data_IF_433600959920
#
_entry.id   IF_433600959920
#
_cell.length_a   1.000
_cell.length_b   1.000
_cell.length_c   1.000
_cell.angle_alpha   90.00
_cell.angle_beta   90.00
_cell.angle_gamma   90.00
#
_symmetry.space_group_name_H-M   'P 1'
#
loop_
_entity.id
_entity.type
_entity.pdbx_description
1 polymer ?
#
# COMPACT_ATOMS: atom_id res chain seq x y z
N UNK A 1 7.78 -22.75 24.02
CA UNK A 1 7.14 -23.63 22.93
C UNK A 1 8.30 -24.70 23.06
N UNK A 2 7.60 -26.29 22.85
CA UNK A 2 8.76 -27.20 22.84
C UNK A 2 8.05 -27.12 20.88
N UNK A 3 9.14 -27.92 20.39
CA UNK A 3 9.09 -28.21 19.03
C UNK A 3 10.20 -29.28 18.61
N UNK A 4 10.16 -30.40 17.86
CA UNK A 4 10.81 -31.17 17.25
C UNK A 4 11.90 -30.41 15.83
N UNK A 5 13.23 -30.24 16.26
CA UNK A 5 14.25 -30.11 15.40
C UNK A 5 14.21 -30.73 13.87
N UNK A 6 13.59 -32.19 14.02
CA UNK A 6 13.80 -32.86 12.68
C UNK A 6 12.73 -32.37 12.03
N UNK A 7 11.44 -31.63 12.44
CA UNK A 7 10.57 -31.52 11.29
C UNK A 7 10.63 -30.05 11.23
N UNK A 8 11.50 -29.01 11.82
CA UNK A 8 11.66 -27.72 11.36
C UNK A 8 12.61 -27.80 10.38
N UNK A 9 14.00 -28.53 10.39
CA UNK A 9 15.07 -29.18 9.42
C UNK A 9 14.51 -29.57 8.42
N UNK A 10 13.26 -30.35 8.23
CA UNK A 10 12.63 -30.93 7.13
C UNK A 10 11.98 -29.61 6.18
N UNK A 11 10.84 -28.66 6.97
CA UNK A 11 10.31 -28.06 6.42
C UNK A 11 11.00 -26.59 5.99
N UNK A 12 12.20 -26.34 6.55
CA UNK A 12 12.87 -25.05 5.98
C UNK A 12 14.42 -24.96 6.24
N UNK A 13 14.83 -24.64 4.94
CA UNK A 13 16.10 -24.33 4.63
C UNK A 13 16.92 -23.40 5.60
N UNK A 14 16.21 -22.48 6.47
CA UNK A 14 16.27 -21.54 7.50
C UNK A 14 16.62 -22.17 8.77
N UNK A 15 15.97 -22.88 8.95
CA UNK A 15 15.71 -24.16 10.26
C UNK A 15 17.29 -24.99 10.48
N UNK A 16 17.08 -25.71 9.16
CA UNK A 16 18.30 -26.52 8.49
C UNK A 16 19.77 -25.80 8.79
N UNK A 17 20.14 -24.37 8.38
CA UNK A 17 21.00 -24.09 8.52
C UNK A 17 21.43 -24.05 10.05
N UNK A 18 20.39 -23.25 11.10
CA UNK A 18 20.60 -22.90 12.36
C UNK A 18 20.56 -23.86 13.03
N UNK A 19 20.43 -25.43 12.96
CA UNK A 19 20.31 -26.50 13.50
C UNK A 19 21.06 -27.63 13.11
N UNK A 20 21.84 -27.97 11.88
CA UNK A 20 22.60 -28.43 11.30
C UNK A 20 24.38 -27.61 11.07
N UNK A 21 24.27 -26.31 11.07
CA UNK A 21 25.55 -25.67 11.49
C UNK A 21 26.39 -25.69 12.07
N UNK A 22 27.54 -24.78 12.08
CA UNK A 22 28.78 -24.23 13.10
C UNK A 22 27.84 -23.87 14.35
N UNK A 23 26.56 -23.29 14.43
CA UNK A 23 26.44 -22.54 15.19
C UNK A 23 26.05 -23.39 16.67
N UNK A 24 26.61 -22.19 17.71
CA UNK A 24 26.15 -22.80 18.96
C UNK A 24 25.21 -23.83 19.14
N UNK A 25 23.51 -23.21 18.97
CA UNK A 25 22.74 -24.12 18.68
C UNK A 25 22.72 -25.25 18.02
N UNK A 26 23.28 -26.09 17.21
CA UNK A 26 23.29 -26.80 16.30
C UNK A 26 24.88 -27.85 17.26
N UNK A 27 25.62 -27.01 17.82
CA UNK A 27 26.50 -27.85 18.63
C UNK A 27 25.80 -28.09 20.04
N UNK A 28 25.28 -27.62 20.89
CA UNK A 28 24.58 -27.62 21.54
C UNK A 28 23.15 -28.71 21.95
N UNK A 29 22.37 -28.94 20.28
CA UNK A 29 21.38 -29.45 20.08
C UNK A 29 21.75 -31.15 20.18
N UNK A 30 23.50 -31.17 19.22
CA UNK A 30 23.76 -32.16 19.10
C UNK A 30 24.63 -33.11 20.67
N UNK A 31 24.52 -31.89 21.53
CA UNK A 31 25.76 -32.89 22.53
C UNK A 31 24.54 -33.10 23.68
N UNK A 32 22.97 -31.70 24.04
CA UNK A 32 22.48 -32.57 25.14
C UNK A 32 21.56 -32.90 24.52
N UNK A 33 20.88 -33.20 23.01
CA UNK A 33 19.55 -33.49 22.27
C UNK A 33 18.46 -32.30 22.96
N UNK A 34 18.68 -31.30 23.51
CA UNK A 34 17.46 -30.17 23.07
C UNK A 34 18.46 -28.64 22.95
N UNK A 35 17.56 -27.91 22.10
CA UNK A 35 18.47 -25.98 22.50
C UNK A 35 17.38 -25.34 22.39
N UNK A 36 17.28 -24.25 23.52
CA UNK A 36 16.60 -23.18 23.68
C UNK A 36 16.80 -22.56 22.91
N UNK A 37 15.94 -21.86 21.74
CA UNK A 37 15.92 -20.32 20.89
C UNK A 37 15.27 -19.49 20.97
N UNK A 38 15.90 -18.20 21.44
CA UNK A 38 14.95 -17.01 21.46
C UNK A 38 14.77 -16.67 19.71
N UNK A 39 13.18 -16.09 19.71
CA UNK A 39 12.98 -15.69 18.52
C UNK A 39 12.18 -13.96 19.14
N UNK A 40 12.74 -12.69 18.64
CA UNK A 40 12.24 -11.32 18.80
C UNK A 40 11.92 -11.01 17.54
N UNK A 41 10.40 -10.03 17.73
CA UNK A 41 9.88 -9.61 16.59
C UNK A 41 8.57 -9.96 15.89
N UNK A 42 8.56 -11.40 16.43
CA UNK A 42 7.35 -12.43 15.75
C UNK A 42 6.22 -11.98 16.67
N UNK A 43 5.35 -12.17 15.68
CA UNK A 43 4.06 -12.14 16.32
C UNK A 43 3.65 -13.80 17.01
N UNK A 44 3.01 -13.76 18.06
CA UNK A 44 3.39 -15.16 18.67
C UNK A 44 2.56 -15.81 18.03
N UNK A 45 0.98 -15.74 17.96
CA UNK A 45 -0.30 -16.39 16.96
C UNK A 45 0.41 -17.34 15.85
N UNK A 46 0.85 -16.02 14.91
CA UNK A 46 1.58 -16.57 13.57
C UNK A 46 2.69 -17.27 13.43
N UNK A 47 3.79 -17.02 14.81
CA UNK A 47 4.94 -18.29 14.75
C UNK A 47 4.07 -19.82 15.32
N UNK A 48 3.23 -19.71 16.46
CA UNK A 48 2.85 -20.62 16.75
C UNK A 48 1.18 -21.59 15.52
N UNK A 49 0.89 -21.09 14.19
CA UNK A 49 0.43 -21.45 13.33
C UNK A 49 1.22 -22.33 12.87
N UNK A 50 2.48 -21.86 11.57
CA UNK A 50 3.61 -22.26 11.61
C UNK A 50 4.29 -23.35 11.69
N UNK A 51 4.20 -23.00 13.34
CA UNK A 51 4.84 -24.66 14.01
C UNK A 51 4.14 -25.72 14.11
N UNK A 52 2.69 -25.35 14.31
CA UNK A 52 1.48 -26.70 14.25
C UNK A 52 1.64 -26.57 12.81
N UNK A 53 1.61 -26.10 11.38
CA UNK A 53 1.44 -26.91 10.24
C UNK A 53 3.11 -27.15 9.97
N UNK A 54 4.09 -27.37 10.46
CA UNK A 54 4.99 -27.92 10.07
C UNK A 54 5.45 -29.24 11.02
N UNK A 55 4.75 -29.24 12.35
CA UNK A 55 4.42 -30.31 12.70
C UNK A 55 3.15 -31.08 12.81
N UNK A 56 2.41 -31.09 11.60
CA UNK A 56 1.46 -31.95 11.44
C UNK A 56 0.03 -31.74 12.13
N UNK A 57 0.08 -30.55 13.30
CA UNK A 57 -0.55 -30.60 13.94
C UNK A 57 -1.94 -29.60 13.62
N UNK A 58 -2.52 -30.12 12.08
CA UNK A 58 -3.24 -29.22 11.64
C UNK A 58 -4.65 -28.99 11.99
N UNK A 59 -5.32 -30.18 12.88
CA UNK A 59 -6.68 -30.03 13.74
C UNK A 59 -6.67 -28.58 14.77
N UNK A 60 -5.15 -28.30 14.69
CA UNK A 60 -5.44 -26.70 15.79
C UNK A 60 -5.43 -25.98 14.79
N UNK A 61 -5.32 -25.90 13.54
CA UNK A 61 -4.95 -24.59 12.50
C UNK A 61 -6.12 -23.99 12.21
N UNK A 62 -6.74 -22.85 12.03
CA UNK A 62 -7.68 -22.08 11.70
C UNK A 62 -7.69 -21.89 10.09
N UNK A 63 -9.32 -22.79 9.64
CA UNK A 63 -9.66 -23.12 8.37
C UNK A 63 -9.71 -21.28 8.15
N UNK A 64 -9.73 -20.59 8.21
CA UNK A 64 -9.85 -18.84 7.99
C UNK A 64 -8.90 -18.09 8.88
N UNK A 65 -8.16 -16.62 8.44
CA UNK A 65 -7.46 -16.14 9.38
C UNK A 65 -7.64 -15.06 8.76
N UNK A 66 -7.75 -13.89 9.70
CA UNK A 66 -7.86 -12.13 9.26
C UNK A 66 -6.66 -11.60 8.16
N UNK A 67 -6.85 -11.19 7.72
CA UNK A 67 -5.84 -10.56 6.54
C UNK A 67 -4.30 -9.77 7.49
N UNK A 68 -4.63 -9.42 8.15
CA UNK A 68 -3.09 -9.06 9.98
C UNK A 68 -2.65 -9.96 9.97
N UNK A 69 -3.12 -11.04 10.61
CA UNK A 69 -2.83 -12.34 10.57
C UNK A 69 -1.67 -13.38 9.40
N UNK A 70 -2.57 -13.27 8.35
CA UNK A 70 -2.16 -14.01 7.72
C UNK A 70 -0.68 -13.41 6.78
N UNK A 71 -1.28 -11.81 6.74
CA UNK A 71 0.23 -10.75 6.66
C UNK A 71 1.46 -11.81 7.28
N UNK A 72 1.18 -11.24 8.80
CA UNK A 72 2.62 -11.91 9.19
C UNK A 72 2.55 -13.50 9.49
N UNK A 73 1.93 -14.20 9.22
CA UNK A 73 2.56 -15.50 8.83
C UNK A 73 2.83 -15.44 7.47
N UNK A 74 2.75 -14.67 7.03
CA UNK A 74 3.22 -14.61 4.97
C UNK A 74 4.85 -14.14 5.49
N UNK A 75 5.10 -13.16 6.63
CA UNK A 75 6.54 -12.89 6.79
C UNK A 75 7.45 -13.51 6.86
N UNK A 76 6.84 -15.14 8.32
CA UNK A 76 7.43 -15.65 8.96
C UNK A 76 7.24 -16.94 7.54
N UNK A 77 7.07 -17.07 6.69
CA UNK A 77 6.95 -17.96 5.53
C UNK A 77 8.19 -17.86 4.56
N UNK A 78 8.08 -16.21 4.28
CA UNK A 78 8.92 -15.66 3.57
C UNK A 78 10.43 -15.74 4.57
N UNK A 79 10.25 -15.16 5.57
CA UNK A 79 11.68 -15.54 6.14
C UNK A 79 12.41 -16.75 6.57
N UNK A 80 11.05 -17.80 7.03
CA UNK A 80 11.93 -19.06 7.21
C UNK A 80 11.92 -20.25 5.91
N UNK A 81 12.00 -19.43 4.61
CA UNK A 81 11.61 -19.98 3.71
C UNK A 81 10.87 -21.21 3.27
N UNK A 82 9.73 -21.74 3.82
CA UNK A 82 8.87 -22.74 4.33
C UNK A 82 7.87 -23.08 3.38
N UNK A 83 7.61 -22.39 2.62
CA UNK A 83 6.08 -22.46 1.23
C UNK A 83 5.62 -23.50 1.01
N UNK A 84 6.79 -24.31 0.81
CA UNK A 84 6.31 -26.02 0.44
C UNK A 84 5.00 -26.05 1.42
N UNK A 85 5.96 -26.61 2.89
CA UNK A 85 5.50 -27.20 3.80
C UNK A 85 4.29 -26.46 4.36
N UNK A 86 4.38 -25.04 3.79
CA UNK A 86 2.70 -24.10 4.33
C UNK A 86 1.90 -24.46 2.76
N UNK A 87 1.86 -24.89 2.15
CA UNK A 87 1.22 -24.45 1.05
C UNK A 87 0.01 -24.86 0.35
N UNK A 88 -1.05 -25.62 1.44
CA UNK A 88 -2.03 -26.30 1.18
C UNK A 88 -2.45 -25.29 2.68
N UNK A 89 -1.98 -24.78 3.23
CA UNK A 89 -2.98 -23.79 3.93
C UNK A 89 -2.85 -22.09 3.46
N UNK A 90 -1.88 -22.27 2.87
CA UNK A 90 -1.76 -21.07 2.05
C UNK A 90 -2.85 -20.52 0.91
N UNK A 91 -2.89 -21.83 0.04
CA UNK A 91 -4.45 -21.84 -0.99
C UNK A 91 -5.70 -21.53 0.10
N UNK A 92 -5.34 -22.11 1.03
CA UNK A 92 -7.01 -22.18 1.34
C UNK A 92 -7.39 -20.43 1.93
N UNK A 93 -6.49 -20.14 2.84
CA UNK A 93 -6.54 -18.56 3.27
C UNK A 93 -6.38 -17.96 1.59
N UNK A 94 -5.93 -18.14 0.79
CA UNK A 94 -5.57 -16.79 -0.31
C UNK A 94 -7.06 -17.03 -0.97
N UNK A 95 -7.66 -18.66 -0.67
CA UNK A 95 -9.08 -18.31 -1.63
C UNK A 95 -9.97 -17.33 -0.66
N UNK A 96 -9.96 -17.93 0.43
CA UNK A 96 -11.11 -16.77 1.54
C UNK A 96 -10.35 -15.33 1.46
N UNK A 97 -9.38 -14.87 1.68
CA UNK A 97 -9.00 -13.51 1.41
C UNK A 97 -9.39 -12.93 0.08
N UNK A 98 -9.45 -13.43 -0.94
CA UNK A 98 -9.74 -13.16 -2.48
C UNK A 98 -11.04 -12.69 -2.77
N UNK A 99 -12.20 -12.94 -1.48
CA UNK A 99 -13.35 -12.58 -1.32
C UNK A 99 -13.44 -11.31 -0.62
N UNK A 100 -12.38 -10.61 0.45
CA UNK A 100 -12.52 -9.62 1.43
C UNK A 100 -12.06 -8.29 1.06
N UNK A 101 -10.96 -8.51 -0.89
CA UNK A 101 -10.64 -7.45 -1.29
C UNK A 101 -11.07 -5.60 -0.65
N UNK A 102 -10.39 -5.11 -0.03
CA UNK A 102 -10.69 -3.82 0.44
C UNK A 102 -11.37 -2.58 -0.49
N UNK A 103 -12.50 -1.86 -0.51
CA UNK A 103 -13.02 -0.88 -0.87
C UNK A 103 -12.71 0.23 -1.10
N UNK A 104 -12.34 0.54 0.55
CA UNK A 104 -12.01 1.79 1.12
C UNK A 104 -10.49 1.74 1.62
N UNK A 105 -10.00 3.36 1.41
CA UNK A 105 -8.60 3.45 2.33
C UNK A 105 -8.98 2.88 4.10
N UNK A 106 -7.48 2.16 4.31
CA UNK A 106 -7.24 2.32 5.41
C UNK A 106 -5.62 2.20 5.52
N UNK A 107 -4.88 2.99 6.12
CA UNK A 107 -3.15 2.92 5.99
C UNK A 107 -2.87 1.42 6.17
N UNK A 108 -3.03 1.16 7.42
CA UNK A 108 -2.30 -0.53 7.75
C UNK A 108 -3.14 -1.52 7.09
N UNK A 109 -3.94 -1.46 6.99
CA UNK A 109 -5.24 -2.64 6.16
C UNK A 109 -4.34 -2.62 4.51
N UNK A 110 -4.07 -1.37 3.94
CA UNK A 110 -3.68 -1.39 2.46
C UNK A 110 -2.25 -1.45 2.44
N UNK A 111 -1.27 -1.18 3.11
CA UNK A 111 -0.01 -2.21 3.50
C UNK A 111 0.16 -3.80 3.96
N UNK A 112 -0.73 -4.06 4.67
CA UNK A 112 -1.21 -5.63 4.95
C UNK A 112 -1.89 -6.08 3.16
N UNK A 113 -2.32 -5.63 2.86
CA UNK A 113 -3.19 -6.20 1.37
C UNK A 113 -1.40 -5.87 0.31
N UNK A 114 -1.00 -4.89 -0.04
CA UNK A 114 0.22 -4.70 -0.55
C UNK A 114 0.90 -6.09 -0.52
N UNK A 115 1.29 -6.24 0.91
CA UNK A 115 2.09 -7.07 0.83
C UNK A 115 1.48 -8.80 0.88
N UNK A 116 0.31 -9.04 1.72
CA UNK A 116 -0.44 -10.36 0.93
C UNK A 116 -0.59 -10.27 -0.24
N UNK A 117 -1.05 -9.61 -1.42
CA UNK A 117 -0.85 -10.12 -2.72
C UNK A 117 0.28 -10.11 -3.23
N UNK A 118 1.10 -9.05 -2.62
CA UNK A 118 2.17 -9.47 -3.47
C UNK A 118 3.01 -11.01 -3.13
N UNK A 119 2.92 -11.54 -1.62
CA UNK A 119 3.77 -13.26 -1.68
C UNK A 119 2.55 -13.49 -1.62
N UNK A 120 1.40 -13.41 -2.50
CA UNK A 120 0.42 -14.63 -2.92
C UNK A 120 -0.03 -14.85 -4.57
N UNK A 121 1.04 -13.67 -5.18
CA UNK A 121 0.73 -13.14 -6.83
C UNK A 121 -0.52 -13.37 -7.27
N UNK A 122 -1.35 -12.11 -6.30
CA UNK A 122 -2.80 -11.76 -6.46
C UNK A 122 -2.73 -10.39 -7.19
N UNK A 123 -2.24 -10.41 -9.01
CA UNK A 123 -1.71 -9.35 -9.52
C UNK A 123 -2.86 -8.02 -9.92
N UNK A 124 -3.90 -8.56 -9.83
CA UNK A 124 -4.98 -8.12 -10.20
C UNK A 124 -5.47 -7.28 -8.68
N UNK A 125 -5.52 -8.15 -7.37
CA UNK A 125 -5.53 -7.53 -6.13
C UNK A 125 -4.43 -6.38 -6.12
N UNK A 126 -3.13 -6.77 -6.28
CA UNK A 126 -2.27 -6.28 -5.83
C UNK A 126 -2.28 -4.46 -6.37
N UNK A 127 -3.25 -4.53 -7.93
CA UNK A 127 -2.76 -3.35 -8.85
C UNK A 127 -4.33 -2.22 -7.92
N UNK A 128 -5.24 -3.13 -7.67
CA UNK A 128 -6.50 -2.29 -6.79
C UNK A 128 -5.53 -1.69 -5.85
N UNK A 129 -4.89 -2.57 -4.76
CA UNK A 129 -4.90 -1.89 -3.23
C UNK A 129 -3.48 -0.73 -3.08
N UNK A 130 -2.49 -1.28 -4.62
CA UNK A 130 -1.83 0.36 -4.61
C UNK A 130 -2.21 1.34 -5.21
N UNK A 131 -3.38 1.11 -6.13
CA UNK A 131 -4.17 2.10 -6.71
C UNK A 131 -4.73 3.10 -5.73
N UNK A 132 -5.94 2.50 -4.38
CA UNK A 132 -5.99 2.71 -2.92
C UNK A 132 -4.98 3.90 -3.01
N UNK A 133 -3.86 3.05 -2.08
CA UNK A 133 -2.63 3.72 -1.73
C UNK A 133 -2.37 5.06 -2.33
N UNK A 134 -2.17 5.25 -4.11
CA UNK A 134 -1.63 6.13 -4.63
C UNK A 134 -2.48 7.53 -4.58
N UNK A 135 -4.14 6.88 -4.61
CA UNK A 135 -5.45 7.94 -4.81
C UNK A 135 -5.71 8.53 -3.22
N UNK A 136 -5.23 8.03 -2.16
CA UNK A 136 -6.01 8.08 -0.69
C UNK A 136 -4.71 8.34 0.18
N UNK A 137 -3.26 7.69 -0.12
CA UNK A 137 -2.07 7.28 0.71
C UNK A 137 -1.74 8.73 0.99
N UNK A 138 -1.22 8.88 2.38
CA UNK A 138 -0.57 10.34 3.42
C UNK A 138 0.28 9.81 3.71
N UNK A 139 0.70 10.49 4.33
CA UNK A 139 2.40 10.48 5.34
C UNK A 139 2.08 9.54 6.16
N UNK A 140 1.24 8.84 6.71
CA UNK A 140 1.18 7.85 7.35
C UNK A 140 1.53 6.13 6.72
N UNK A 141 1.49 6.12 5.33
CA UNK A 141 1.65 4.87 4.48
C UNK A 141 3.30 4.63 4.79
N UNK A 142 3.97 4.32 6.13
CA UNK A 142 5.30 4.06 6.57
C UNK A 142 4.65 2.64 7.01
N UNK A 143 5.50 1.32 7.09
CA UNK A 143 5.18 0.70 8.06
C UNK A 143 6.70 -0.31 7.74
N UNK A 144 7.51 -0.71 9.06
CA UNK A 144 8.33 -1.46 8.90
C UNK A 144 8.24 -3.01 9.10
N UNK A 145 6.97 -2.97 9.91
CA UNK A 145 6.91 -4.53 10.43
C UNK A 145 6.33 -5.39 8.50
N UNK A 146 6.32 -5.18 7.50
CA UNK A 146 6.06 -6.13 6.28
C UNK A 146 7.37 -6.10 5.38
N UNK A 147 7.82 -6.72 4.95
CA UNK A 147 9.05 -6.90 3.78
C UNK A 147 8.27 -6.31 2.43
N UNK A 148 7.36 -5.05 2.28
CA UNK A 148 7.21 -4.64 0.89
C UNK A 148 8.57 -4.03 0.26
N UNK A 149 8.77 -4.45 -0.53
CA UNK A 149 10.29 -3.80 -1.40
C UNK A 149 10.06 -2.11 -1.26
N UNK A 150 10.96 -1.28 -0.85
CA UNK A 150 11.28 -0.17 -1.24
C UNK A 150 10.87 0.10 -2.36
N UNK A 151 10.67 0.03 -3.35
CA UNK A 151 10.62 0.28 -4.56
C UNK A 151 9.15 0.27 -5.33
N UNK A 152 8.70 -0.37 -4.30
CA UNK A 152 7.31 -0.58 -4.45
C UNK A 152 6.63 0.28 -4.13
N UNK A 153 7.03 0.87 -2.72
CA UNK A 153 6.54 2.29 -1.85
C UNK A 153 7.30 3.34 -2.26
N UNK A 154 8.42 3.31 -3.02
CA UNK A 154 9.00 4.78 -3.46
C UNK A 154 8.04 5.03 -4.76
N UNK A 155 7.52 3.74 -5.44
CA UNK A 155 6.82 3.98 -6.91
C UNK A 155 5.53 4.30 -6.80
N UNK A 156 4.59 4.19 -5.77
CA UNK A 156 3.57 4.51 -4.92
C UNK A 156 3.50 5.96 -4.71
N UNK A 157 4.30 6.44 -3.68
CA UNK A 157 4.60 7.67 -3.57
C UNK A 157 5.24 8.67 -4.44
N UNK A 158 5.79 8.25 -5.65
CA UNK A 158 6.22 8.96 -6.63
C UNK A 158 4.87 9.32 -7.46
N UNK A 159 4.08 8.14 -7.73
CA UNK A 159 2.35 7.87 -8.50
C UNK A 159 2.08 9.15 -7.91
N UNK A 160 1.66 9.17 -6.22
CA UNK A 160 0.93 9.83 -5.70
C UNK A 160 1.65 11.44 -6.08
N UNK A 161 2.56 12.08 -5.46
CA UNK A 161 3.12 13.07 -5.92
C UNK A 161 3.05 13.74 -6.87
N UNK A 162 2.99 13.33 -8.57
CA UNK A 162 2.85 13.40 -9.72
C UNK A 162 1.90 13.48 -9.76
N UNK A 163 0.41 12.89 -9.26
CA UNK A 163 -0.86 12.43 -9.72
C UNK A 163 -1.53 14.06 -8.99
N UNK A 164 -1.12 14.19 -7.89
CA UNK A 164 -1.19 15.57 -6.92
C UNK A 164 -0.95 17.12 -7.72
N UNK A 165 0.41 16.88 -7.93
CA UNK A 165 0.89 18.23 -9.28
C UNK A 165 0.59 18.18 -10.58
N UNK A 166 0.42 17.35 -11.35
CA UNK A 166 -0.35 17.47 -12.24
C UNK A 166 -2.03 18.09 -12.00
N UNK A 167 -2.59 17.72 -11.12
CA UNK A 167 -3.89 18.51 -10.67
C UNK A 167 -3.52 19.70 -10.55
N UNK A 168 -2.63 20.56 -9.62
CA UNK A 168 -2.28 21.62 -9.20
C UNK A 168 -1.60 22.30 -10.44
N UNK A 169 -0.97 21.60 -10.87
CA UNK A 169 -0.55 22.27 -13.11
C UNK A 169 -1.45 23.11 -13.51
N UNK A 170 -2.89 21.83 -13.63
CA UNK A 170 -3.61 22.14 -14.12
C UNK A 170 -4.43 23.53 -13.95
N UNK A 171 -4.79 23.67 -12.55
CA UNK A 171 -5.18 24.66 -11.79
C UNK A 171 -4.10 26.17 -12.17
N UNK A 172 -2.92 25.70 -11.97
CA UNK A 172 -1.91 27.30 -11.89
C UNK A 172 -2.12 27.49 -13.69
N UNK A 173 -1.85 26.34 -14.48
CA UNK A 173 -2.15 26.81 -16.24
C UNK A 173 -3.31 27.47 -16.53
N UNK A 174 -4.39 27.03 -15.69
CA UNK A 174 -5.96 27.99 -15.89
C UNK A 174 -6.17 29.34 -15.31
N UNK A 175 -5.27 29.68 -14.13
CA UNK A 175 -4.99 30.75 -13.46
C UNK A 175 -4.45 31.49 -14.48
N UNK A 176 -3.36 31.19 -14.63
CA UNK A 176 -2.84 32.25 -16.13
C UNK A 176 -2.99 32.42 -17.05
N UNK A 177 -3.72 31.30 -17.77
CA UNK A 177 -4.93 31.44 -18.87
C UNK A 177 -5.63 32.87 -18.51
N UNK A 178 -6.17 32.69 -17.68
CA UNK A 178 -7.55 33.59 -17.53
C UNK A 178 -6.92 34.96 -17.51
N UNK A 179 -5.97 35.28 -16.64
CA UNK A 179 -5.14 36.68 -16.24
C UNK A 179 -4.41 36.70 -17.55
N UNK A 180 -3.73 35.81 -18.39
CA UNK A 180 -3.00 36.54 -19.58
C UNK A 180 -4.36 36.65 -20.23
N UNK A 181 -5.69 36.47 -20.82
CA UNK A 181 -6.04 36.57 -21.90
C UNK A 181 -6.33 35.27 -22.59
N UNK A 182 -5.39 34.20 -22.23
CA UNK A 182 -5.23 33.43 -23.56
C UNK A 182 -6.51 32.41 -23.58
N UNK A 183 -7.34 32.44 -22.12
CA UNK A 183 -8.06 31.87 -22.49
C UNK A 183 -9.53 32.29 -21.76
N UNK A 184 -10.85 32.14 -22.26
CA UNK A 184 -11.80 32.80 -22.15
C UNK A 184 -12.14 33.77 -23.10
N UNK A 185 -13.41 33.92 -23.56
CA UNK A 185 -13.87 34.81 -24.61
C UNK A 185 -13.85 36.59 -24.80
N UNK A 186 -14.26 36.91 -23.44
CA UNK A 186 -13.91 38.70 -23.54
C UNK A 186 -13.30 38.80 -22.32
N UNK A 187 -13.09 40.03 -21.84
CA UNK A 187 -12.37 40.70 -20.40
C UNK A 187 -13.22 40.14 -19.62
N UNK A 188 -14.81 40.74 -19.49
CA UNK A 188 -15.36 40.01 -18.48
C UNK A 188 -15.58 39.35 -18.60
N UNK A 189 -15.52 38.35 -18.76
CA UNK A 189 -16.06 36.64 -19.16
C UNK A 189 -14.49 36.33 -18.20
N UNK A 190 -13.10 36.66 -18.44
CA UNK A 190 -12.31 35.97 -17.96
C UNK A 190 -11.99 36.87 -16.65
N UNK A 191 -12.44 37.72 -16.29
CA UNK A 191 -12.62 38.49 -14.78
C UNK A 191 -13.90 37.94 -14.04
N UNK A 192 -14.80 37.07 -14.58
CA UNK A 192 -15.71 36.47 -14.06
C UNK A 192 -15.19 34.92 -13.81
N UNK A 193 -14.56 34.33 -14.46
CA UNK A 193 -14.33 32.74 -14.20
C UNK A 193 -12.90 32.80 -13.35
N UNK A 194 -12.31 33.78 -13.81
CA UNK A 194 -10.86 34.22 -12.67
C UNK A 194 -11.48 34.45 -11.16
N UNK A 195 -12.51 34.79 -10.69
CA UNK A 195 -12.98 35.39 -9.87
C UNK A 195 -13.67 34.02 -9.05
N UNK A 196 -14.27 33.37 -10.05
CA UNK A 196 -14.59 31.83 -9.41
C UNK A 196 -13.81 31.01 -9.17
N UNK A 197 -12.69 31.17 -9.59
CA UNK A 197 -11.58 30.07 -9.59
C UNK A 197 -10.94 30.55 -8.11
N UNK A 198 -10.29 31.74 -8.46
CA UNK A 198 -9.74 32.17 -6.69
C UNK A 198 -10.58 31.97 -5.48
N UNK A 199 -11.99 32.40 -5.78
CA UNK A 199 -12.54 32.25 -4.69
C UNK A 199 -12.53 30.77 -4.53
N UNK A 200 -13.04 29.38 -5.09
CA UNK A 200 -13.12 28.14 -5.24
C UNK A 200 -11.94 27.97 -4.59
N UNK A 201 -10.29 28.18 -4.74
CA UNK A 201 -9.25 28.18 -4.69
C UNK A 201 -9.19 28.11 -3.17
N UNK A 202 -9.46 29.64 -2.52
CA UNK A 202 -9.07 30.25 -1.30
C UNK A 202 -10.45 29.28 -0.23
N UNK A 203 -11.92 29.35 -0.86
CA UNK A 203 -12.30 28.28 -0.18
C UNK A 203 -12.15 26.74 0.43
N UNK A 204 -11.12 26.61 -0.60
CA UNK A 204 -10.10 25.38 -0.31
C UNK A 204 -8.90 25.26 0.05
N UNK A 205 -8.56 26.20 0.37
CA UNK A 205 -7.16 26.20 1.12
C UNK A 205 -5.93 26.35 0.44
N UNK A 206 -6.03 26.18 -1.38
CA UNK A 206 -5.66 26.42 -2.34
C UNK A 206 -5.02 26.98 -2.92
N UNK A 207 -5.83 28.70 -2.60
CA UNK A 207 -4.91 29.71 -2.66
C UNK A 207 -3.38 30.31 -3.13
N UNK A 208 -2.48 29.56 -1.92
CA UNK A 208 -1.48 28.91 -2.21
C UNK A 208 -0.96 27.35 -2.23
N UNK A 209 -1.05 26.60 -3.44
CA UNK A 209 -0.82 25.24 -3.40
C UNK A 209 0.21 24.79 -2.15
N UNK A 210 -0.31 23.60 -2.00
CA UNK A 210 0.73 22.65 -1.23
C UNK A 210 2.24 22.73 -2.24
N UNK A 211 3.13 21.87 -1.34
CA UNK A 211 4.30 21.68 -1.65
C UNK A 211 4.58 20.37 -1.50
N UNK A 212 5.30 19.44 -2.60
CA UNK A 212 5.89 18.42 -2.30
C UNK A 212 6.36 17.67 -0.70
N UNK A 213 6.10 17.28 0.27
CA UNK A 213 5.43 15.92 0.01
C UNK A 213 3.97 15.68 -0.16
N UNK A 214 3.11 17.05 -0.48
CA UNK A 214 1.76 17.57 0.22
C UNK A 214 1.24 16.89 0.88
N UNK A 215 1.86 17.19 2.22
CA UNK A 215 1.57 17.16 3.84
C UNK A 215 0.64 17.62 3.96
N UNK A 216 -0.91 16.66 4.41
CA UNK A 216 -2.28 16.96 4.12
C UNK A 216 -2.96 16.62 3.34
N UNK A 217 -3.07 16.46 1.90
CA UNK A 217 -3.50 16.62 0.97
C UNK A 217 -3.19 15.10 0.29
N UNK A 218 -4.12 14.26 0.00
CA UNK A 218 -4.22 12.94 -0.79
C UNK A 218 -4.77 13.25 -2.51
N UNK A 219 -4.58 12.54 -3.52
CA UNK A 219 -4.94 12.96 -4.93
C UNK A 219 -6.65 13.20 -4.64
N UNK A 220 -7.37 11.99 -3.76
CA UNK A 220 -8.51 11.95 -4.07
C UNK A 220 -9.57 13.41 -3.16
N UNK A 221 -8.42 13.70 -1.63
CA UNK A 221 -9.29 15.18 -1.06
C UNK A 221 -8.80 16.26 -2.17
N UNK A 222 -7.87 16.55 -2.69
CA UNK A 222 -7.22 17.90 -4.19
C UNK A 222 -8.94 17.36 -4.75
N UNK A 223 -8.96 16.60 -5.69
CA UNK A 223 -9.89 16.01 -6.22
C UNK A 223 -11.69 16.18 -6.23
N UNK A 224 -11.65 16.24 -4.95
CA UNK A 224 -12.69 16.65 -4.55
C UNK A 224 -13.16 17.63 -3.93
N UNK A 225 -12.13 18.36 -3.76
CA UNK A 225 -12.44 19.94 -3.41
C UNK A 225 -12.01 20.75 -5.23
N UNK A 226 -11.24 20.19 -5.90
CA UNK A 226 -11.85 20.73 -7.64
C UNK A 226 -12.93 20.22 -7.76
N UNK A 227 -14.05 19.13 -7.77
CA UNK A 227 -14.99 19.05 -8.47
C UNK A 227 -15.71 19.87 -7.51
N UNK A 228 -16.13 20.52 -7.00
CA UNK A 228 -16.72 20.88 -6.03
C UNK A 228 -17.10 22.70 -6.59
N UNK A 229 -15.32 23.25 -7.02
CA UNK A 229 -15.68 24.21 -7.96
C UNK A 229 -16.39 24.73 -8.57
N UNK A 230 -16.82 25.70 -7.93
CA UNK A 230 -18.47 26.67 -8.95
C UNK A 230 -17.82 26.73 -10.25
N UNK A 231 -18.16 26.04 -11.50
CA UNK A 231 -18.64 26.16 -13.00
C UNK A 231 -18.48 27.42 -13.61
N UNK A 232 -17.54 27.20 -14.50
CA UNK A 232 -17.88 29.39 -15.01
C UNK A 232 -18.73 29.04 -15.55
N UNK A 233 -19.22 30.21 -15.12
CA UNK A 233 -20.55 31.32 -15.41
C UNK A 233 -20.29 31.60 -16.72
N UNK A 234 -19.48 32.17 -17.41
CA UNK A 234 -19.27 32.54 -18.50
C UNK A 234 -20.27 31.69 -19.50
N UNK A 235 -20.81 32.21 -20.65
CA UNK A 235 -21.41 31.43 -21.84
C UNK A 235 -20.36 31.32 -23.01
N UNK A 236 -18.94 31.48 -22.69
CA UNK A 236 -18.15 31.09 -23.60
C UNK A 236 -17.87 29.59 -24.06
N UNK A 237 -18.18 29.59 -25.50
CA UNK A 237 -18.12 28.08 -25.98
C UNK A 237 -17.05 27.30 -25.64
N UNK A 238 -17.11 25.96 -25.50
CA UNK A 238 -15.89 25.36 -24.85
C UNK A 238 -14.92 24.94 -25.56
N UNK A 239 -15.21 25.06 -26.93
CA UNK A 239 -14.07 25.15 -27.69
C UNK A 239 -12.79 26.33 -27.75
N UNK A 240 -13.38 27.95 -27.03
CA UNK A 240 -12.45 28.74 -26.93
C UNK A 240 -11.39 28.49 -25.63
N UNK A 241 -12.09 27.13 -24.85
CA UNK A 241 -10.76 26.93 -24.12
C UNK A 241 -10.12 25.62 -24.18
N UNK A 242 -10.18 25.49 -25.37
CA UNK A 242 -9.35 23.87 -25.69
C UNK A 242 -8.72 24.36 -27.19
N UNK A 243 -8.87 25.53 -28.11
CA UNK A 243 -8.24 25.80 -29.19
C UNK A 243 -6.73 26.99 -28.74
N UNK A 244 -5.83 26.40 -28.04
CA UNK A 244 -4.61 26.52 -27.96
C UNK A 244 -3.75 25.61 -28.04
N UNK A 245 -3.11 25.79 -29.50
CA UNK A 245 -2.32 24.68 -29.97
C UNK A 245 -1.04 23.49 -29.31
N UNK A 246 -1.53 23.46 -27.90
CA UNK A 246 -0.62 22.98 -26.82
C UNK A 246 -1.79 22.37 -26.03
N UNK A 247 -2.70 21.30 -26.31
CA UNK A 247 -3.21 20.70 -25.12
C UNK A 247 -2.48 19.24 -25.18
#
# INVERSE_FOLDING_TARGET
IQVSAKHLRLASPVFDRQLTGSFNEAQNLQRTGKVDITVEGWDLEALLILLRIIHGRNHRVPHFVPLSLCARIAVLVDYYACQEAMQVHLRLWKSHLETQIPTGYNATETLEWIWVSYFFDMSRVFDQVTLLAIRHGDEHMESTEFPVKASIMEAIKTHREKSIENVLNLIARWRDGLRQGLFGCTFECRCDDLGALEQSLFAANLYNPPTTPFTGWSFDSLFTHVKAFLKPSSRCNLLSYLNHDKC
#
